data_IF_047882225763
#
_entry.id   IF_047882225763
#
_cell.length_a   1.000
_cell.length_b   1.000
_cell.length_c   1.000
_cell.angle_alpha   90.00
_cell.angle_beta   90.00
_cell.angle_gamma   90.00
#
_symmetry.space_group_name_H-M   'P 1'
#
loop_
_entity.id
_entity.type
_entity.pdbx_description
1 polymer ?
#
# COMPACT_ATOMS: atom_id res chain seq x y z
N UNK A 1 -14.35 0.57 -4.75
CA UNK A 1 -13.60 0.32 -3.82
C UNK A 1 -14.94 0.63 -2.63
N UNK A 2 -15.06 -0.44 -1.61
CA UNK A 2 -15.87 -0.78 -0.31
C UNK A 2 -15.52 0.29 0.25
N UNK A 3 -16.19 1.24 0.91
CA UNK A 3 -15.73 2.39 1.94
C UNK A 3 -16.34 2.00 3.36
N UNK A 4 -15.39 2.66 4.46
CA UNK A 4 -16.40 2.44 6.10
C UNK A 4 -16.58 3.88 5.69
N UNK A 5 -18.04 4.28 6.84
CA UNK A 5 -18.65 5.36 7.18
C UNK A 5 -18.56 5.77 8.25
N UNK A 6 -18.09 4.75 9.53
CA UNK A 6 -17.74 5.36 10.51
C UNK A 6 -16.39 6.48 10.55
N UNK A 7 -16.49 6.99 11.72
CA UNK A 7 -14.95 7.36 12.23
C UNK A 7 -14.32 6.95 13.39
N UNK A 8 -12.89 7.39 13.69
CA UNK A 8 -12.39 6.87 14.70
C UNK A 8 -12.74 7.15 15.59
N UNK A 9 -12.49 6.76 17.38
CA UNK A 9 -12.24 7.53 18.17
C UNK A 9 -11.43 8.84 18.51
N UNK A 10 -11.66 9.87 19.19
CA UNK A 10 -10.83 10.84 19.54
C UNK A 10 -9.99 10.33 19.87
N UNK A 11 -9.53 9.44 20.75
CA UNK A 11 -8.45 9.07 21.59
C UNK A 11 -7.42 8.40 21.04
N UNK A 12 -7.87 7.89 19.21
CA UNK A 12 -6.88 7.25 18.32
C UNK A 12 -6.66 8.27 17.20
N UNK A 13 -6.45 9.27 17.44
CA UNK A 13 -6.43 10.04 16.04
C UNK A 13 -5.38 9.88 15.55
N UNK A 14 -3.82 9.32 15.92
CA UNK A 14 -2.42 9.44 15.52
C UNK A 14 -2.56 8.44 14.62
N UNK A 15 -2.88 6.69 15.02
CA UNK A 15 -2.88 5.93 14.53
C UNK A 15 -4.62 4.89 15.15
N UNK A 16 -5.14 4.32 14.11
CA UNK A 16 -6.30 3.22 14.83
C UNK A 16 -5.68 1.91 13.76
N UNK A 17 -6.55 1.00 14.33
CA UNK A 17 -6.22 -0.51 13.61
C UNK A 17 -6.90 -0.60 12.38
N UNK A 18 -7.90 -0.31 12.59
CA UNK A 18 -9.30 -0.41 11.88
C UNK A 18 -9.26 0.12 10.78
N UNK A 19 -9.39 0.58 9.44
CA UNK A 19 -10.03 1.46 8.50
C UNK A 19 -11.44 2.07 8.64
N UNK A 20 -11.13 3.42 8.99
CA UNK A 20 -12.29 4.53 9.21
C UNK A 20 -12.70 5.16 8.08
N UNK A 21 -13.62 6.50 7.98
CA UNK A 21 -13.87 6.65 6.63
C UNK A 21 -12.49 8.02 6.46
N UNK A 22 -12.00 8.54 7.40
CA UNK A 22 -10.80 9.23 7.39
C UNK A 22 -9.44 8.90 6.53
N UNK A 23 -9.34 7.17 7.10
CA UNK A 23 -8.25 6.28 5.94
C UNK A 23 -8.98 6.17 4.46
N UNK A 24 -9.88 6.04 4.18
CA UNK A 24 -10.65 6.34 2.87
C UNK A 24 -10.44 7.78 1.95
N UNK A 25 -10.81 8.62 2.93
CA UNK A 25 -11.23 9.68 2.01
C UNK A 25 -9.83 10.26 1.93
N UNK A 26 -8.67 10.11 3.00
CA UNK A 26 -7.55 10.86 2.77
C UNK A 26 -6.38 9.91 2.10
N UNK A 27 -6.66 8.66 2.25
CA UNK A 27 -5.53 7.68 1.68
C UNK A 27 -5.93 7.54 0.45
N UNK A 28 -6.83 6.60 0.21
CA UNK A 28 -7.34 5.65 -1.04
C UNK A 28 -8.41 6.58 -1.77
N UNK A 29 -9.18 7.36 -1.23
CA UNK A 29 -9.85 8.55 -2.49
C UNK A 29 -8.96 9.14 -3.17
N UNK A 30 -7.64 9.91 -3.11
CA UNK A 30 -6.66 10.80 -3.78
C UNK A 30 -6.20 9.54 -4.94
N UNK A 31 -5.96 8.41 -4.55
CA UNK A 31 -5.35 7.37 -5.83
C UNK A 31 -5.62 7.14 -6.98
N UNK A 32 -7.44 7.48 -6.67
CA UNK A 32 -8.48 6.94 -7.61
C UNK A 32 -8.62 8.39 -8.69
N UNK A 33 -8.20 9.82 -8.37
CA UNK A 33 -7.92 10.11 -9.36
C UNK A 33 -6.13 10.74 -10.27
N UNK A 34 -5.30 9.15 -9.92
CA UNK A 34 -4.08 9.55 -10.19
C UNK A 34 -4.40 8.62 -11.45
N UNK A 35 -4.10 8.58 -12.90
CA UNK A 35 -5.28 7.64 -13.90
C UNK A 35 -3.99 6.43 -13.34
N UNK A 36 -1.99 6.37 -13.33
CA UNK A 36 -1.50 5.00 -13.13
C UNK A 36 -1.98 4.51 -12.20
N UNK A 37 -2.67 4.59 -10.92
CA UNK A 37 -3.07 4.11 -9.80
C UNK A 37 -4.91 3.63 -9.74
N UNK A 38 -5.97 4.25 -10.52
CA UNK A 38 -6.92 3.88 -10.58
C UNK A 38 -6.70 2.39 -12.09
N UNK A 39 -5.63 2.40 -12.98
CA UNK A 39 -5.23 1.58 -13.62
C UNK A 39 -4.92 0.09 -12.48
N UNK A 40 -4.02 0.87 -11.84
CA UNK A 40 -3.72 -0.62 -10.51
C UNK A 40 -4.89 -1.44 -9.36
N UNK A 41 -5.62 -0.22 -8.99
CA UNK A 41 -6.82 -0.91 -8.53
C UNK A 41 -7.54 -1.96 -9.00
N UNK A 42 -7.61 -1.50 -10.22
CA UNK A 42 -8.84 -1.98 -11.66
C UNK A 42 -7.64 -3.54 -11.91
N UNK A 43 -6.54 -4.21 -11.72
CA UNK A 43 -5.56 -4.84 -12.09
C UNK A 43 -5.61 -5.78 -10.94
N UNK A 44 -5.30 -5.25 -9.80
CA UNK A 44 -5.68 -6.07 -8.60
C UNK A 44 -7.44 -6.26 -8.58
N UNK A 45 -8.15 -5.74 -8.84
CA UNK A 45 -9.71 -6.46 -8.98
C UNK A 45 -9.77 -7.40 -9.65
N UNK A 46 -9.05 -7.42 -10.84
CA UNK A 46 -9.20 -8.09 -11.64
C UNK A 46 -8.56 -9.70 -11.65
N UNK A 47 -7.34 -9.03 -11.33
CA UNK A 47 -6.72 -10.86 -10.76
C UNK A 47 -7.14 -11.47 -9.67
N UNK A 48 -7.52 -11.01 -8.50
CA UNK A 48 -8.45 -11.36 -7.30
C UNK A 48 -9.68 -12.09 -7.95
N UNK A 49 -10.32 -11.28 -8.63
CA UNK A 49 -11.57 -12.32 -9.09
C UNK A 49 -10.76 -13.54 -10.10
N UNK A 50 -9.96 -13.68 -10.87
CA UNK A 50 -9.53 -15.01 -11.74
C UNK A 50 -8.90 -15.21 -10.71
N UNK A 51 -8.13 -15.31 -9.60
CA UNK A 51 -7.47 -15.96 -8.89
C UNK A 51 -8.66 -17.01 -7.43
N UNK A 52 -9.52 -16.30 -6.83
CA UNK A 52 -11.11 -16.79 -6.70
C UNK A 52 -11.51 -17.52 -7.43
N UNK A 53 -11.62 -17.65 -8.94
CA UNK A 53 -12.60 -18.00 -10.14
C UNK A 53 -11.80 -19.54 -9.80
N UNK A 54 -10.37 -19.88 -9.57
CA UNK A 54 -9.42 -20.68 -9.61
C UNK A 54 -9.47 -21.98 -8.17
N UNK A 55 -9.48 -20.44 -7.38
CA UNK A 55 -9.51 -21.58 -5.96
C UNK A 55 -7.74 -21.40 -5.49
N UNK A 56 -6.99 -20.58 -5.98
CA UNK A 56 -5.52 -20.17 -6.02
C UNK A 56 -5.35 -19.40 -4.77
N UNK A 57 -5.44 -20.00 -3.53
CA UNK A 57 -5.71 -19.10 -2.30
C UNK A 57 -3.80 -18.63 -2.16
N UNK A 58 -3.03 -19.41 -2.50
CA UNK A 58 -1.70 -19.22 -2.09
C UNK A 58 -1.43 -18.03 -3.47
N UNK A 59 -1.64 -18.01 -4.85
CA UNK A 59 -1.56 -16.87 -5.47
C UNK A 59 -2.38 -15.30 -4.88
N UNK A 60 -3.60 -15.58 -3.98
CA UNK A 60 -4.47 -14.76 -3.34
C UNK A 60 -3.83 -13.81 -2.25
N UNK A 61 -2.86 -14.86 -1.39
CA UNK A 61 -2.27 -13.92 -0.61
C UNK A 61 -0.54 -12.83 -1.00
N UNK A 62 -0.18 -14.13 -2.32
CA UNK A 62 0.94 -12.80 -2.47
C UNK A 62 0.11 -11.70 -3.14
N UNK A 63 -1.04 -11.77 -4.00
CA UNK A 63 -2.09 -10.63 -4.36
C UNK A 63 -1.98 -9.21 -3.07
N UNK A 64 -2.48 -10.27 -2.16
CA UNK A 64 -2.82 -9.23 -0.63
C UNK A 64 -1.41 -8.89 -0.19
N UNK A 65 -0.23 -9.67 -0.18
CA UNK A 65 0.69 -8.76 0.37
C UNK A 65 1.38 -7.76 -0.49
N UNK A 66 1.18 -7.98 -1.90
CA UNK A 66 1.67 -6.98 -2.81
C UNK A 66 0.81 -5.67 -2.59
N UNK A 67 -0.59 -5.90 -2.07
CA UNK A 67 -1.70 -4.38 -1.93
C UNK A 67 -1.38 -4.26 -1.25
N UNK A 68 -0.73 -4.87 0.55
CA UNK A 68 -0.34 -3.96 1.81
C UNK A 68 0.85 -2.94 1.01
N UNK A 69 1.47 -3.78 0.81
CA UNK A 69 2.99 -3.35 0.29
C UNK A 69 3.46 -2.22 -0.61
N UNK A 70 2.14 -1.81 -0.97
CA UNK A 70 2.08 -0.97 -2.20
C UNK A 70 0.96 0.21 -2.15
N UNK A 71 0.04 -0.03 -1.69
CA UNK A 71 -1.49 0.40 -1.68
C UNK A 71 -1.77 0.67 -0.36
N UNK A 72 -1.39 0.27 0.63
CA UNK A 72 -1.41 0.56 2.12
C UNK A 72 -0.29 1.47 2.62
N UNK A 73 1.06 0.81 2.33
CA UNK A 73 2.33 0.88 2.97
C UNK A 73 3.14 1.68 2.18
N UNK A 74 3.43 1.86 1.24
CA UNK A 74 4.24 2.20 -0.01
C UNK A 74 4.24 3.27 0.44
N UNK A 75 5.80 3.73 -0.38
CA UNK A 75 6.75 4.52 -0.24
C UNK A 75 7.24 5.06 -1.83
N UNK A 76 7.33 6.62 -2.11
CA UNK A 76 7.95 6.83 -3.45
C UNK A 76 9.36 8.16 -3.18
N UNK A 77 10.61 7.51 -3.84
CA UNK A 77 11.45 8.31 -3.81
C UNK A 77 11.16 9.85 -4.46
N UNK A 78 11.77 11.03 -3.64
CA UNK A 78 11.45 12.38 -4.46
C UNK A 78 12.54 12.68 -4.34
N UNK A 79 13.17 12.98 -5.59
CA UNK A 79 14.11 14.13 -5.84
C UNK A 79 15.83 13.65 -5.45
N UNK A 80 16.73 14.30 -5.52
CA UNK A 80 18.16 13.94 -5.32
C UNK A 80 18.43 13.31 -3.86
N UNK A 81 19.08 12.27 -3.89
CA UNK A 81 19.67 11.50 -2.30
C UNK A 81 18.68 10.58 -2.04
N UNK A 82 18.17 10.11 -0.83
CA UNK A 82 17.25 9.20 -0.11
C UNK A 82 15.58 9.92 0.23
N UNK A 83 15.22 11.08 -0.35
CA UNK A 83 14.17 11.54 0.39
C UNK A 83 12.83 10.74 -0.45
N UNK A 84 11.76 10.37 0.62
CA UNK A 84 11.07 9.61 0.12
C UNK A 84 9.68 10.14 0.97
N UNK A 85 8.69 9.81 0.17
CA UNK A 85 6.96 10.36 0.34
C UNK A 85 6.81 9.30 0.44
N UNK A 86 5.21 9.29 1.29
CA UNK A 86 4.14 8.29 1.29
C UNK A 86 3.31 8.24 0.33
N UNK A 87 2.96 7.54 -0.39
CA UNK A 87 2.05 7.33 -1.07
C UNK A 87 1.37 6.47 -0.62
N UNK A 88 1.19 5.51 0.39
CA UNK A 88 0.35 4.47 1.15
C UNK A 88 -0.97 5.02 1.51
N UNK A 89 -1.94 4.39 1.59
CA UNK A 89 -3.15 4.73 2.07
C UNK A 89 -2.91 4.56 3.68
N UNK A 90 -3.24 3.84 4.18
CA UNK A 90 -2.71 3.80 5.99
C UNK A 90 -1.77 4.66 6.51
N UNK A 91 -0.78 4.71 5.50
CA UNK A 91 0.84 5.75 6.16
C UNK A 91 0.18 7.29 6.02
N UNK A 92 -0.61 7.59 4.82
CA UNK A 92 -1.05 9.09 4.76
C UNK A 92 -2.01 9.61 5.72
N UNK A 93 -3.02 8.74 6.04
CA UNK A 93 -3.58 8.97 6.91
C UNK A 93 -3.90 8.66 8.33
N UNK A 94 -2.68 7.54 8.75
CA UNK A 94 -1.96 7.61 10.02
C UNK A 94 -0.89 8.91 10.29
N UNK A 95 -0.84 9.82 11.38
CA UNK A 95 -0.17 11.23 11.33
C UNK A 95 1.31 10.36 12.35
N UNK A 96 0.81 9.61 12.89
CA UNK A 96 2.10 8.48 13.78
C UNK A 96 3.06 7.56 12.67
N UNK A 97 2.64 6.90 11.73
CA UNK A 97 2.93 5.88 11.25
C UNK A 97 3.68 6.72 9.60
N UNK A 98 3.16 8.17 9.59
CA UNK A 98 3.55 8.92 8.92
C UNK A 98 4.81 9.60 8.54
N UNK A 99 5.00 9.94 9.82
CA UNK A 99 6.48 10.09 10.72
C UNK A 99 7.37 9.23 10.94
N UNK A 100 6.85 8.25 11.26
CA UNK A 100 7.83 7.17 11.25
C UNK A 100 8.28 6.47 9.99
N UNK A 101 7.75 6.42 9.22
CA UNK A 101 7.61 5.74 7.70
C UNK A 101 8.76 6.67 7.13
N UNK A 102 8.45 7.89 7.39
CA UNK A 102 9.52 8.56 6.44
C UNK A 102 10.69 8.82 7.16
N UNK A 103 10.79 8.76 8.59
CA UNK A 103 12.05 8.92 9.06
C UNK A 103 13.19 8.11 9.93
N UNK A 104 12.83 6.59 9.26
CA UNK A 104 13.80 5.80 9.13
C UNK A 104 13.72 4.70 8.24
N UNK A 105 14.88 5.68 7.32
CA UNK A 105 15.44 5.05 6.20
C UNK A 105 16.02 3.75 6.23
N UNK A 106 16.45 3.00 7.09
CA UNK A 106 17.12 2.30 7.22
C UNK A 106 16.28 0.63 7.27
N UNK A 107 14.61 1.08 7.22
CA UNK A 107 13.70 0.34 7.28
C UNK A 107 13.21 0.25 5.66
N UNK A 108 13.76 0.98 4.94
CA UNK A 108 12.99 1.21 3.30
C UNK A 108 13.59 0.11 2.60
N UNK A 109 12.99 -0.57 1.83
CA UNK A 109 13.80 -1.48 1.05
C UNK A 109 13.04 -0.82 -0.50
N UNK A 110 13.92 -1.53 -2.06
CA UNK A 110 13.52 -1.14 -3.12
C UNK A 110 12.19 -2.34 -3.42
N UNK A 111 11.40 -1.35 -3.76
CA UNK A 111 9.84 -2.03 -4.22
C UNK A 111 10.17 -3.32 -5.66
N UNK A 112 10.42 -4.68 -4.96
CA UNK A 112 10.76 -5.90 -5.81
C UNK A 112 10.29 -6.66 -5.07
N UNK A 113 9.55 -7.70 -6.25
CA UNK A 113 8.58 -8.51 -6.03
C UNK A 113 9.00 -9.70 -5.02
N UNK A 114 10.41 -10.46 -4.88
CA UNK A 114 11.05 -11.13 -4.04
C UNK A 114 11.14 -10.73 -2.63
N UNK A 115 11.23 -9.24 -2.61
CA UNK A 115 11.70 -8.52 -1.36
C UNK A 115 10.54 -8.50 -0.35
N UNK A 116 9.25 -8.27 -1.37
CA UNK A 116 8.02 -8.36 -1.04
C UNK A 116 7.66 -9.30 -0.99
N UNK A 117 7.83 -10.53 -1.18
CA UNK A 117 7.62 -11.84 -0.71
C UNK A 117 7.95 -12.49 0.45
N UNK A 118 9.30 -12.03 0.80
CA UNK A 118 10.09 -12.42 2.07
C UNK A 118 10.05 -11.22 2.70
N UNK A 119 9.81 -10.14 3.38
CA UNK A 119 9.59 -9.38 4.06
C UNK A 119 8.54 -8.52 4.34
N UNK A 120 7.72 -8.48 3.34
CA UNK A 120 5.86 -8.09 3.55
C UNK A 120 5.28 -8.10 5.33
N UNK A 121 4.25 -7.42 5.12
CA UNK A 121 3.11 -8.58 6.22
C UNK A 121 2.00 -7.75 5.71
N UNK A 122 1.29 -7.90 6.21
CA UNK A 122 -0.10 -7.17 6.42
C UNK A 122 -0.79 -7.41 7.99
N UNK A 123 0.05 -7.52 8.79
CA UNK A 123 0.19 -7.17 10.19
C UNK A 123 -0.43 -5.47 10.12
N UNK A 124 -1.37 -5.45 10.97
CA UNK A 124 -1.65 -3.75 11.41
C UNK A 124 -1.60 -3.74 12.90
N UNK A 125 -0.73 -4.43 13.56
CA UNK A 125 -0.71 -3.80 14.76
C UNK A 125 0.93 -3.57 15.29
N UNK A 126 0.38 -1.83 14.88
CA UNK A 126 1.83 -0.85 14.88
C UNK A 126 2.43 -0.46 13.81
N UNK A 127 3.15 -0.16 13.67
CA UNK A 127 4.22 0.38 12.56
C UNK A 127 4.83 -0.24 11.51
N UNK A 128 4.90 -0.28 10.39
CA UNK A 128 5.74 -2.01 9.87
C UNK A 128 7.27 -1.72 10.13
N UNK A 129 7.79 -3.08 10.10
CA UNK A 129 9.32 -3.24 10.39
C UNK A 129 10.15 -2.88 8.89
N UNK A 130 9.28 -2.67 7.81
CA UNK A 130 9.42 -2.85 6.26
C UNK A 130 9.04 -1.71 5.43
N UNK A 131 9.50 -0.70 5.06
CA UNK A 131 8.37 0.02 3.76
C UNK A 131 9.27 -0.29 2.84
N UNK A 132 7.96 -0.78 1.15
CA UNK A 132 8.57 -0.73 -0.17
C UNK A 132 8.94 0.53 -0.56
N UNK A 133 9.85 0.92 -1.31
CA UNK A 133 10.09 2.18 -2.28
C UNK A 133 10.23 2.16 -3.82
N UNK A 134 9.33 2.91 -4.24
CA UNK A 134 9.43 2.89 -5.87
C UNK A 134 10.28 4.11 -6.02
N UNK A 135 10.45 4.09 -7.63
CA UNK A 135 11.77 5.37 -7.81
C UNK A 135 10.29 6.45 -8.53
N UNK A 136 9.34 5.74 -8.58
CA UNK A 136 8.16 7.16 -8.95
C UNK A 136 6.54 6.71 -9.11
N UNK A 137 5.52 7.61 -8.44
CA UNK A 137 4.28 6.99 -8.50
C UNK A 137 3.35 6.32 -9.37
N UNK A 138 4.16 6.57 -10.93
CA UNK A 138 3.61 5.74 -12.20
C UNK A 138 4.63 4.34 -12.01
N UNK A 139 5.51 4.95 -11.93
CA UNK A 139 6.65 3.59 -11.82
C UNK A 139 6.04 2.20 -11.05
N UNK A 140 5.68 2.49 -9.79
CA UNK A 140 5.40 1.45 -8.84
C UNK A 140 4.06 1.01 -9.24
N UNK A 141 3.43 2.14 -10.14
CA UNK A 141 2.08 1.34 -10.59
C UNK A 141 1.75 0.36 -11.63
N UNK A 142 3.12 0.72 -12.78
CA UNK A 142 3.46 0.06 -13.65
C UNK A 142 4.03 -1.28 -13.41
N UNK A 143 5.30 -1.08 -12.39
CA UNK A 143 6.05 -2.26 -11.50
C UNK A 143 4.40 -3.42 -11.49
N UNK A 144 3.78 -3.33 -10.72
CA UNK A 144 2.79 -3.93 -10.06
C UNK A 144 1.57 -4.85 -11.16
N UNK A 145 1.16 -3.65 -11.83
CA UNK A 145 0.30 -4.23 -13.36
C UNK A 145 1.38 -5.19 -13.92
N UNK A 146 2.40 -4.80 -13.98
CA UNK A 146 3.28 -5.99 -14.83
C UNK A 146 3.66 -7.66 -14.06
N UNK A 147 3.60 -7.15 -12.34
CA UNK A 147 3.82 -8.60 -12.18
C UNK A 147 2.43 -8.99 -11.68
N UNK A 148 1.22 -8.56 -12.15
CA UNK A 148 -0.40 -9.02 -11.26
C UNK A 148 -0.44 -9.85 -12.96
N UNK A 149 -0.09 -9.38 -13.91
CA UNK A 149 -0.40 -10.20 -15.03
C UNK A 149 -0.12 -11.29 -15.15
N UNK A 150 1.25 -11.50 -14.36
CA UNK A 150 1.74 -13.09 -14.75
C UNK A 150 1.14 -14.22 -12.90
N UNK A 151 0.81 -13.48 -12.21
CA UNK A 151 -0.32 -14.58 -11.39
C UNK A 151 -1.31 -15.45 -12.13
#
# INVERSE_FOLDING_TARGET
>A
MPCTMYIRPHTKYNFTEDPDCVHEMLGHIPHLFIPSWSRLYRAFGRTARRLAERGDDGAMERLILMYFAVVEKGLVRTGPGDAVKAIGASVISGAGELRYAVAHPERHLPLEAEAVMKYGSTDEDGFMDRYFVGESVEGMADFVISWVDQL
#
